data_IF_207285044873
#
_entry.id   IF_207285044873
#
_cell.length_a   1.000
_cell.length_b   1.000
_cell.length_c   1.000
_cell.angle_alpha   90.00
_cell.angle_beta   90.00
_cell.angle_gamma   90.00
#
_symmetry.space_group_name_H-M   'P 1'
#
loop_
_entity.id
_entity.type
_entity.pdbx_description
1 polymer ?
#
# COMPACT_ATOMS: atom_id res chain seq x y z
N UNK A 1 -17.29 4.57 -5.71
CA UNK A 1 -17.54 6.04 -5.61
C UNK A 1 -18.17 6.50 -4.20
N UNK A 2 -18.74 5.77 -3.44
CA UNK A 2 -19.40 6.09 -2.46
C UNK A 2 -18.61 6.46 -1.68
N UNK A 3 -17.50 5.08 -1.58
CA UNK A 3 -16.66 5.21 -0.47
C UNK A 3 -15.35 6.45 -0.39
N UNK A 4 -15.72 7.06 -1.66
CA UNK A 4 -14.49 8.31 -2.10
C UNK A 4 -15.17 9.56 -1.60
N UNK A 5 -16.56 9.86 -1.90
CA UNK A 5 -17.61 10.14 -1.25
C UNK A 5 -17.77 10.98 -0.11
N UNK A 6 -17.81 9.60 1.08
CA UNK A 6 -17.80 9.80 2.65
C UNK A 6 -16.45 9.93 2.93
N UNK A 7 -15.17 9.36 2.35
CA UNK A 7 -14.11 10.07 2.90
C UNK A 7 -13.90 11.68 2.40
N UNK A 8 -14.44 12.47 1.31
CA UNK A 8 -14.10 13.58 0.85
C UNK A 8 -15.39 14.11 2.09
N UNK A 9 -16.14 14.10 2.33
CA UNK A 9 -17.20 14.55 2.95
C UNK A 9 -17.12 14.16 4.55
N UNK A 10 -16.51 13.38 5.11
CA UNK A 10 -16.46 13.13 5.94
C UNK A 10 -17.34 12.71 7.36
N UNK A 11 -18.29 12.13 6.69
CA UNK A 11 -20.24 11.98 7.04
C UNK A 11 -19.55 10.36 7.71
N UNK A 12 -19.53 11.19 9.26
CA UNK A 12 -19.36 10.10 9.95
C UNK A 12 -20.09 8.92 10.60
N UNK A 13 -21.58 8.89 10.40
CA UNK A 13 -22.81 8.31 10.46
C UNK A 13 -23.48 7.51 10.09
N UNK A 14 -22.89 7.51 8.54
CA UNK A 14 -23.83 6.48 8.31
C UNK A 14 -22.91 5.12 7.69
N UNK A 15 -21.49 5.31 7.37
CA UNK A 15 -20.74 4.14 7.06
C UNK A 15 -20.21 2.92 8.41
N UNK A 16 -20.54 2.89 10.02
CA UNK A 16 -20.22 2.43 10.52
C UNK A 16 -21.39 1.71 10.97
N UNK A 17 -22.75 2.16 10.57
CA UNK A 17 -23.70 1.48 10.70
C UNK A 17 -23.99 0.67 9.45
N UNK A 18 -23.40 1.07 8.31
CA UNK A 18 -23.73 0.32 7.49
C UNK A 18 -22.54 -1.43 7.15
N UNK A 19 -21.25 -0.71 7.58
CA UNK A 19 -20.46 -1.64 7.67
C UNK A 19 -20.74 -2.86 8.78
N UNK A 20 -21.50 -2.68 9.96
CA UNK A 20 -21.83 -3.26 10.90
C UNK A 20 -23.30 -3.65 11.07
N UNK A 21 -23.68 -3.26 9.59
CA UNK A 21 -25.69 -3.91 9.27
C UNK A 21 -25.91 -5.50 9.02
N UNK A 22 -26.17 -5.94 9.60
CA UNK A 22 -26.07 -7.71 9.77
C UNK A 22 -25.45 -8.59 10.66
N UNK A 23 -24.36 -7.81 11.44
CA UNK A 23 -23.26 -8.46 12.11
C UNK A 23 -23.76 -8.23 13.49
N UNK A 24 -23.41 -9.93 14.56
CA UNK A 24 -23.87 -10.00 15.31
C UNK A 24 -22.46 -9.46 16.40
N UNK A 25 -22.49 -7.91 16.52
CA UNK A 25 -21.36 -7.71 17.09
C UNK A 25 -21.28 -8.40 18.75
N UNK A 26 -21.64 -8.53 19.29
CA UNK A 26 -21.49 -9.64 20.45
C UNK A 26 -21.04 -10.93 20.47
N UNK A 27 -20.76 -11.46 19.08
CA UNK A 27 -19.66 -12.25 18.66
C UNK A 27 -18.34 -12.13 18.40
N UNK A 28 -18.15 -10.91 17.93
CA UNK A 28 -16.84 -10.25 17.16
C UNK A 28 -15.76 -9.87 18.44
N UNK A 29 -14.94 -10.28 18.60
CA UNK A 29 -13.90 -9.58 19.41
C UNK A 29 -12.96 -9.10 19.03
N UNK A 30 -12.79 -9.03 17.88
CA UNK A 30 -11.67 -7.55 17.06
C UNK A 30 -12.12 -7.62 15.84
N UNK A 31 -11.86 -5.83 15.13
CA UNK A 31 -12.54 -5.40 14.14
C UNK A 31 -10.80 -4.94 13.99
N UNK A 32 -10.83 -5.48 12.18
CA UNK A 32 -9.30 -4.89 11.84
C UNK A 32 -10.05 -3.76 10.77
N UNK A 33 -9.07 -2.80 11.42
CA UNK A 33 -9.30 -1.85 9.64
C UNK A 33 -7.78 -1.60 9.11
N UNK A 34 -7.60 -1.74 7.45
CA UNK A 34 -7.18 -1.78 7.14
C UNK A 34 -7.20 -0.56 5.88
N UNK A 35 -5.75 -0.27 6.06
CA UNK A 35 -5.40 1.57 5.26
C UNK A 35 -6.92 2.25 5.52
N UNK A 36 -7.98 2.34 6.02
CA UNK A 36 -8.90 2.64 6.10
C UNK A 36 -9.45 3.26 7.49
N UNK A 37 -9.42 4.59 7.86
CA UNK A 37 -10.22 4.86 9.24
C UNK A 37 -11.44 5.67 8.66
N UNK A 38 -12.34 4.38 9.24
CA UNK A 38 -13.82 4.07 8.52
C UNK A 38 -14.36 4.62 10.25
N UNK A 39 -13.84 4.63 11.38
CA UNK A 39 -14.84 5.13 12.50
C UNK A 39 -14.46 6.46 13.27
N UNK A 40 -15.20 7.30 12.95
CA UNK A 40 -15.54 8.53 14.10
C UNK A 40 -14.84 7.80 15.51
N UNK A 41 -14.15 9.17 15.86
CA UNK A 41 -13.81 8.67 17.45
C UNK A 41 -14.96 8.63 18.29
N UNK A 42 -15.79 9.24 18.16
CA UNK A 42 -17.54 9.08 18.81
C UNK A 42 -17.61 7.81 18.85
N UNK A 43 -17.74 7.02 17.56
CA UNK A 43 -18.39 5.81 17.43
C UNK A 43 -17.23 5.08 17.93
N UNK A 44 -16.25 4.82 17.98
CA UNK A 44 -15.44 4.19 18.56
C UNK A 44 -15.29 4.44 20.19
N UNK A 45 -15.72 5.34 20.72
CA UNK A 45 -15.57 5.23 22.22
C UNK A 45 -17.41 4.26 22.19
N UNK A 46 -17.99 4.88 21.68
CA UNK A 46 -19.93 3.87 22.11
C UNK A 46 -19.66 2.65 21.60
N UNK A 47 -18.58 1.86 20.64
CA UNK A 47 -18.36 0.39 20.82
C UNK A 47 -18.22 0.03 21.86
N UNK A 48 -16.93 0.64 22.39
CA UNK A 48 -16.05 -0.06 23.77
C UNK A 48 -17.27 0.01 24.92
N UNK A 49 -18.10 1.19 24.83
CA UNK A 49 -18.95 1.80 25.64
C UNK A 49 -19.87 -0.28 25.74
N UNK A 50 -20.05 -0.25 24.73
CA UNK A 50 -21.61 -0.88 24.60
C UNK A 50 -20.86 -2.77 24.70
N UNK A 51 -19.32 -2.83 24.10
CA UNK A 51 -18.85 -4.11 23.80
C UNK A 51 -17.27 -3.73 24.59
N UNK A 52 -16.84 -3.86 25.85
CA UNK A 52 -15.87 -3.42 26.42
C UNK A 52 -14.91 -4.49 26.16
N UNK A 53 -14.73 -5.56 25.98
CA UNK A 53 -13.85 -6.50 25.31
C UNK A 53 -13.69 -6.73 23.83
N UNK A 54 -14.35 -5.87 22.52
CA UNK A 54 -14.18 -5.23 21.41
C UNK A 54 -12.57 -4.84 21.51
N UNK A 55 -11.87 -5.10 20.46
CA UNK A 55 -10.36 -4.84 20.01
C UNK A 55 -10.51 -4.50 19.05
N UNK A 56 -10.17 -2.64 18.14
CA UNK A 56 -10.15 -2.07 17.55
C UNK A 56 -8.92 -2.13 17.07
N UNK A 57 -8.35 -2.61 16.13
CA UNK A 57 -7.15 -2.50 15.40
C UNK A 57 -7.38 -1.67 14.31
N UNK A 58 -6.27 -0.79 14.29
CA UNK A 58 -5.95 -0.47 12.57
C UNK A 58 -4.49 -0.29 12.36
N UNK A 59 -4.44 -0.91 10.83
CA UNK A 59 -2.99 -1.75 10.08
C UNK A 59 -2.74 -0.46 8.74
N UNK A 60 -1.44 0.18 8.79
CA UNK A 60 -1.60 1.06 7.89
C UNK A 60 0.11 0.94 7.17
N UNK A 61 0.09 1.03 5.46
CA UNK A 61 1.05 0.18 5.21
C UNK A 61 1.92 2.15 4.43
N UNK A 62 0.86 2.88 4.77
CA UNK A 62 0.74 4.23 3.89
C UNK A 62 1.52 5.11 5.34
N UNK A 63 1.84 6.44 5.37
CA UNK A 63 1.70 7.52 6.02
C UNK A 63 0.35 7.93 5.66
N UNK A 64 -0.05 7.87 7.26
CA UNK A 64 -1.83 8.29 7.53
C UNK A 64 -1.18 9.82 8.03
N UNK A 65 -0.32 10.34 8.41
CA UNK A 65 -0.18 11.27 8.63
C UNK A 65 -0.12 12.54 7.60
N UNK A 66 -0.11 11.83 6.28
CA UNK A 66 -0.22 12.48 4.99
C UNK A 66 -1.47 13.15 4.95
N UNK A 67 -2.00 14.67 4.68
CA UNK A 67 -3.83 14.99 4.57
C UNK A 67 -4.14 14.70 3.24
N UNK A 68 -3.59 13.67 2.35
CA UNK A 68 -4.26 12.85 1.27
C UNK A 68 -4.72 11.36 1.60
N UNK A 69 -3.85 11.07 2.58
CA UNK A 69 -4.14 9.60 2.92
C UNK A 69 -5.08 9.79 4.72
N UNK A 70 -5.55 10.63 5.09
CA UNK A 70 -5.89 10.47 5.66
C UNK A 70 -6.98 11.89 5.82
N UNK A 71 -7.69 11.84 6.89
CA UNK A 71 -8.84 12.89 7.68
C UNK A 71 -8.58 13.37 9.13
N UNK A 72 -8.95 14.51 9.03
CA UNK A 72 -8.47 15.14 10.22
C UNK A 72 -9.21 14.62 11.91
N UNK A 73 -10.59 13.83 11.68
CA UNK A 73 -11.04 13.13 12.49
C UNK A 73 -10.49 11.79 12.10
N UNK A 74 -9.92 10.79 11.46
CA UNK A 74 -8.93 10.31 11.41
C UNK A 74 -7.95 10.47 13.00
N UNK A 75 -6.96 11.46 12.78
CA UNK A 75 -6.08 11.90 13.62
C UNK A 75 -6.97 11.57 15.13
N UNK A 76 -7.89 12.10 15.36
CA UNK A 76 -8.67 11.99 16.36
C UNK A 76 -9.30 10.58 17.10
N UNK A 77 -8.91 9.85 16.23
CA UNK A 77 -9.26 8.34 16.31
C UNK A 77 -8.17 7.59 16.94
N UNK A 78 -6.84 7.63 16.67
CA UNK A 78 -5.58 7.23 17.21
C UNK A 78 -5.35 6.63 18.52
N UNK A 79 -6.33 7.75 19.22
CA UNK A 79 -6.08 7.00 20.88
C UNK A 79 -7.32 5.97 21.64
N UNK A 80 -7.80 6.07 20.46
CA UNK A 80 -9.14 5.09 20.69
C UNK A 80 -8.63 3.68 20.28
N UNK A 81 -8.03 3.56 19.27
CA UNK A 81 -7.59 2.14 19.01
C UNK A 81 -6.85 1.51 19.66
N UNK A 82 -7.08 0.26 19.81
CA UNK A 82 -6.12 -0.97 20.77
C UNK A 82 -4.93 -1.02 20.53
N UNK A 83 -4.41 -0.91 18.96
CA UNK A 83 -3.60 -1.42 18.61
C UNK A 83 -3.37 -0.35 17.13
N UNK A 84 -2.34 -0.36 16.99
CA UNK A 84 -1.69 0.37 15.04
C UNK A 84 -0.81 -0.05 15.17
N UNK A 85 -0.86 -1.00 13.83
CA UNK A 85 0.54 -1.15 12.73
C UNK A 85 0.86 -0.29 11.89
N UNK A 86 1.83 0.07 11.95
CA UNK A 86 2.48 0.42 10.30
C UNK A 86 4.15 0.03 10.05
N UNK A 87 3.99 0.03 9.06
CA UNK A 87 5.82 -0.17 8.43
C UNK A 87 6.46 1.25 8.22
N UNK A 88 5.74 2.40 8.48
CA UNK A 88 6.52 3.34 8.45
C UNK A 88 7.43 3.90 9.78
N UNK A 89 8.30 3.60 10.05
CA UNK A 89 9.04 4.27 11.44
C UNK A 89 8.93 5.83 11.75
N UNK A 90 9.34 6.50 10.83
CA UNK A 90 8.75 7.83 10.60
C UNK A 90 7.27 8.30 11.61
N UNK A 91 6.20 7.43 10.84
CA UNK A 91 4.85 7.03 11.49
C UNK A 91 4.83 7.10 12.98
N UNK A 92 5.62 5.67 13.74
CA UNK A 92 5.67 5.40 14.82
C UNK A 92 6.62 6.41 15.81
N UNK A 93 7.70 7.19 15.49
CA UNK A 93 8.39 7.84 15.86
C UNK A 93 7.34 9.19 16.34
N UNK A 94 6.41 9.64 15.54
CA UNK A 94 5.68 10.82 15.64
C UNK A 94 4.81 10.28 16.67
N UNK A 95 3.93 9.37 16.79
CA UNK A 95 2.53 9.19 17.53
C UNK A 95 3.00 8.19 18.60
N UNK A 96 3.91 7.70 18.93
CA UNK A 96 3.99 6.52 19.70
C UNK A 96 3.68 7.38 21.60
N UNK A 97 3.94 8.71 21.55
CA UNK A 97 3.35 8.95 23.18
C UNK A 97 1.64 9.10 22.72
N UNK A 98 1.38 9.13 22.05
CA UNK A 98 -0.42 9.09 21.74
C UNK A 98 -1.46 8.05 21.79
N UNK A 99 -0.42 7.07 20.57
CA UNK A 99 -1.27 6.08 20.70
C UNK A 99 -0.34 4.45 21.15
N UNK A 100 -1.01 3.24 21.24
CA UNK A 100 -0.21 2.47 21.53
C UNK A 100 -0.34 1.88 19.86
N UNK A 101 1.53 2.02 19.18
CA UNK A 101 1.45 1.98 17.80
C UNK A 101 3.07 0.83 17.42
N UNK A 102 2.33 -0.19 16.79
CA UNK A 102 4.07 -0.96 16.60
C UNK A 102 4.46 -0.94 15.00
N UNK A 103 5.63 -1.10 15.08
CA UNK A 103 6.41 -1.39 13.63
C UNK A 103 6.17 -2.76 13.14
N UNK A 104 5.77 -2.94 12.06
CA UNK A 104 5.88 -4.17 11.11
C UNK A 104 6.46 -4.16 10.17
N UNK A 105 7.11 -5.20 9.76
CA UNK A 105 8.18 -5.24 8.66
C UNK A 105 6.98 -5.40 6.91
N UNK A 106 7.46 -4.71 6.17
CA UNK A 106 6.77 -4.93 5.18
C UNK A 106 7.21 -6.85 4.40
N UNK A 107 6.24 -7.32 3.98
CA UNK A 107 6.85 -9.08 3.48
C UNK A 107 6.42 -8.83 1.98
N UNK A 108 5.97 -10.61 1.68
CA UNK A 108 5.68 -10.87 0.24
C UNK A 108 5.05 -12.46 0.89
N UNK A 109 3.97 -12.25 -0.61
CA UNK A 109 2.95 -13.20 -0.16
C UNK A 109 3.45 -14.50 -0.72
N UNK A 110 3.37 -16.08 -0.12
CA UNK A 110 3.81 -17.14 -0.37
C UNK A 110 3.47 -17.94 -1.45
N UNK A 111 2.22 -17.56 -1.91
CA UNK A 111 1.59 -17.83 -3.04
C UNK A 111 2.27 -17.29 -4.33
N UNK A 112 2.74 -16.45 -4.06
CA UNK A 112 3.13 -15.60 -5.53
C UNK A 112 4.49 -16.35 -5.78
N UNK A 113 5.19 -17.18 -4.44
CA UNK A 113 6.82 -17.51 -4.87
C UNK A 113 6.20 -19.04 -4.75
N UNK A 114 5.91 -19.92 -4.76
CA UNK A 114 5.38 -20.82 -5.13
C UNK A 114 4.86 -21.25 -7.00
N UNK A 115 4.49 -20.13 -7.11
CA UNK A 115 4.36 -19.99 -8.61
C UNK A 115 5.30 -20.94 -9.80
N UNK A 116 4.49 -21.97 -10.14
CA UNK A 116 5.94 -22.42 -10.98
C UNK A 116 6.05 -21.43 -12.59
N UNK A 117 7.39 -20.74 -12.69
CA UNK A 117 7.62 -20.32 -13.83
C UNK A 117 8.54 -20.58 -14.50
N UNK A 118 8.87 -20.87 -16.19
CA UNK A 118 9.23 -21.50 -16.84
C UNK A 118 10.91 -21.20 -16.56
N UNK A 119 11.93 -21.60 -16.83
CA UNK A 119 13.10 -21.08 -16.49
C UNK A 119 13.46 -20.77 -18.00
N UNK A 120 13.61 -19.55 -17.57
CA UNK A 120 13.83 -18.26 -18.59
C UNK A 120 15.68 -18.27 -18.77
N UNK A 121 15.96 -19.31 -20.14
CA UNK A 121 16.79 -19.54 -20.37
C UNK A 121 17.63 -18.08 -20.74
N UNK A 122 17.06 -16.76 -20.86
CA UNK A 122 17.39 -15.70 -21.48
C UNK A 122 16.25 -14.81 -20.68
N UNK A 123 16.91 -13.43 -20.50
CA UNK A 123 15.98 -12.42 -19.78
C UNK A 123 15.40 -11.76 -21.13
N UNK A 124 13.88 -11.65 -21.24
CA UNK A 124 12.83 -10.90 -21.99
C UNK A 124 13.61 -9.26 -21.98
N UNK A 125 13.79 -8.79 -20.72
CA UNK A 125 13.47 -7.51 -20.50
C UNK A 125 15.17 -7.59 -20.15
N UNK A 126 15.87 -6.47 -20.37
CA UNK A 126 17.34 -5.81 -20.12
C UNK A 126 16.92 -5.38 -18.62
N UNK A 127 15.67 -4.17 -18.32
CA UNK A 127 15.78 -3.50 -17.90
C UNK A 127 13.94 -3.44 -17.39
N UNK A 128 13.95 -3.84 -15.91
CA UNK A 128 12.09 -3.62 -16.27
C UNK A 128 11.85 -2.56 -15.07
N UNK A 129 11.03 -1.76 -15.25
CA UNK A 129 9.86 -1.16 -13.93
C UNK A 129 8.42 -1.22 -14.03
N UNK A 130 7.98 -1.99 -12.98
CA UNK A 130 6.62 -2.62 -12.59
C UNK A 130 6.08 -0.88 -11.57
N UNK A 131 5.03 -0.36 -11.89
CA UNK A 131 4.15 0.43 -11.02
C UNK A 131 3.75 1.71 -12.09
N UNK A 132 2.93 2.63 -11.30
CA UNK A 132 2.44 3.59 -11.60
C UNK A 132 3.20 4.41 -12.07
N UNK A 133 2.57 5.74 -12.70
CA UNK A 133 3.87 6.80 -12.86
C UNK A 133 3.63 8.02 -11.59
N UNK A 134 4.76 8.70 -11.56
CA UNK A 134 5.34 9.78 -10.98
C UNK A 134 6.29 10.30 -11.48
N UNK A 135 6.15 11.52 -11.31
CA UNK A 135 7.22 12.08 -11.81
C UNK A 135 8.76 12.22 -11.95
N UNK A 136 9.35 12.14 -10.48
CA UNK A 136 10.41 11.75 -9.67
C UNK A 136 10.67 10.59 -10.36
N UNK A 137 10.15 9.27 -10.53
CA UNK A 137 10.29 8.00 -11.23
C UNK A 137 10.71 7.87 -12.68
N UNK A 138 9.73 8.79 -13.86
CA UNK A 138 10.22 9.15 -14.73
C UNK A 138 11.51 10.18 -14.97
N UNK A 139 11.35 10.76 -14.19
CA UNK A 139 12.89 10.94 -14.55
C UNK A 139 14.28 9.91 -14.59
N UNK A 140 13.80 9.47 -13.55
CA UNK A 140 15.01 8.72 -13.65
C UNK A 140 15.20 7.68 -14.65
N UNK A 141 14.02 7.06 -15.05
CA UNK A 141 13.57 6.16 -16.66
C UNK A 141 14.00 7.03 -17.38
N UNK A 142 13.72 8.00 -18.10
CA UNK A 142 14.27 9.00 -19.13
C UNK A 142 15.70 9.50 -18.99
N UNK A 143 16.59 9.15 -17.66
CA UNK A 143 18.10 9.43 -17.52
C UNK A 143 18.80 8.20 -18.17
N UNK A 144 18.15 6.69 -17.36
CA UNK A 144 18.35 5.38 -18.40
C UNK A 144 18.21 5.42 -19.61
N UNK A 145 17.29 5.91 -20.43
CA UNK A 145 17.04 5.64 -21.28
C UNK A 145 18.11 6.91 -22.45
N UNK A 146 18.14 7.80 -21.79
CA UNK A 146 19.28 8.80 -22.71
C UNK A 146 20.47 8.16 -22.27
N UNK A 147 20.87 7.16 -21.59
CA UNK A 147 22.36 6.44 -21.69
C UNK A 147 22.25 5.07 -22.43
N UNK A 148 21.01 5.19 -23.30
CA UNK A 148 20.72 3.53 -24.53
C UNK A 148 20.43 2.20 -23.83
N UNK A 149 20.05 2.73 -22.82
CA UNK A 149 19.53 1.61 -21.97
C UNK A 149 17.61 1.07 -22.30
N UNK A 150 17.71 0.39 -22.67
CA UNK A 150 15.88 -0.32 -22.64
C UNK A 150 15.18 -0.63 -21.85
N UNK A 151 14.21 0.31 -21.57
CA UNK A 151 13.32 0.01 -20.34
C UNK A 151 11.71 -0.65 -20.73
N UNK A 152 11.75 -1.66 -20.50
CA UNK A 152 10.10 -1.71 -20.01
C UNK A 152 9.83 -1.13 -18.54
N UNK A 153 8.43 -0.86 -18.52
CA UNK A 153 7.48 -0.12 -17.41
C UNK A 153 6.13 -0.71 -17.84
N UNK A 154 5.68 -1.45 -16.63
CA UNK A 154 4.44 -1.88 -16.58
C UNK A 154 3.39 -1.42 -15.69
N UNK A 155 2.82 -0.69 -15.94
CA UNK A 155 1.66 -0.09 -15.18
C UNK A 155 0.95 1.77 -15.91
N UNK A 156 0.59 2.13 -15.45
CA UNK A 156 -0.85 3.11 -15.62
C UNK A 156 -0.28 4.48 -15.67
N UNK A 157 -0.93 5.07 -15.91
CA UNK A 157 -0.77 6.81 -16.00
C UNK A 157 0.25 7.46 -16.91
N UNK A 158 0.96 6.60 -17.28
CA UNK A 158 2.56 6.95 -18.01
C UNK A 158 2.01 7.52 -19.50
N UNK A 159 3.17 8.84 -19.33
CA UNK A 159 2.88 9.71 -20.70
C UNK A 159 3.04 8.90 -22.11
N UNK A 160 2.03 9.41 -23.36
CA UNK A 160 2.69 9.33 -24.50
C UNK A 160 4.13 9.32 -25.11
N UNK A 161 4.67 10.92 -24.70
CA UNK A 161 5.62 11.01 -24.86
C UNK A 161 6.82 10.70 -24.79
N UNK A 162 7.44 10.02 -24.86
CA UNK A 162 8.65 9.05 -24.21
C UNK A 162 9.35 8.81 -25.11
N UNK A 163 10.87 8.70 -24.87
CA UNK A 163 11.68 8.09 -25.80
C UNK A 163 11.76 7.02 -26.68
N UNK A 164 12.39 6.48 -27.54
CA UNK A 164 12.18 5.08 -28.80
C UNK A 164 12.46 4.27 -28.05
N UNK A 165 13.48 3.61 -27.17
CA UNK A 165 13.73 3.08 -25.75
C UNK A 165 12.94 2.66 -24.59
N UNK A 166 12.02 2.98 -24.78
CA UNK A 166 11.41 3.18 -23.06
C UNK A 166 10.10 2.45 -23.90
N UNK A 167 9.45 1.77 -23.46
CA UNK A 167 8.39 0.38 -23.52
C UNK A 167 7.41 0.38 -22.49
N UNK A 168 5.92 1.08 -22.66
CA UNK A 168 4.90 0.78 -21.91
C UNK A 168 3.82 0.08 -22.05
N UNK A 169 4.07 -1.16 -21.24
CA UNK A 169 3.22 -2.25 -20.82
C UNK A 169 1.77 -1.70 -20.43
N UNK A 170 0.96 -2.77 -19.95
CA UNK A 170 0.13 -2.93 -19.27
C UNK A 170 -0.13 -2.71 -18.02
N UNK A 171 -0.56 -2.80 -16.71
CA UNK A 171 -0.18 -3.00 -15.06
C UNK A 171 -0.31 -4.80 -15.41
N UNK A 172 0.53 -5.15 -14.52
CA UNK A 172 0.51 -6.81 -14.35
C UNK A 172 0.76 -6.71 -12.92
N UNK A 173 -0.37 -7.96 -12.42
CA UNK A 173 -0.29 -8.80 -11.17
C UNK A 173 -0.38 -10.02 -11.05
N UNK A 174 -0.49 -10.48 -9.70
CA UNK A 174 -0.03 -11.63 -9.56
C UNK A 174 1.07 -12.22 -10.24
N UNK A 175 0.54 -13.58 -11.24
CA UNK A 175 1.02 -14.73 -12.01
C UNK A 175 2.04 -13.60 -12.66
N UNK A 176 1.45 -12.85 -13.32
CA UNK A 176 2.02 -11.93 -14.39
C UNK A 176 3.02 -11.13 -13.75
N UNK A 177 2.87 -10.61 -12.66
CA UNK A 177 3.59 -9.52 -12.13
C UNK A 177 4.71 -10.49 -11.98
N UNK A 178 4.98 -11.77 -10.92
CA UNK A 178 6.11 -12.87 -10.84
C UNK A 178 6.50 -13.17 -12.17
N UNK A 179 6.12 -13.97 -13.50
CA UNK A 179 6.86 -13.65 -14.55
C UNK A 179 7.24 -12.81 -15.33
N UNK A 180 6.80 -11.19 -15.09
CA UNK A 180 7.43 -10.21 -15.72
C UNK A 180 8.96 -9.63 -14.83
N UNK A 181 8.67 -10.23 -13.68
CA UNK A 181 10.16 -9.91 -12.62
C UNK A 181 11.35 -10.76 -12.90
N UNK A 182 10.57 -12.25 -13.16
CA UNK A 182 11.25 -13.23 -13.52
C UNK A 182 11.93 -13.53 -14.84
N UNK A 183 11.30 -12.51 -15.79
CA UNK A 183 11.89 -12.56 -17.46
C UNK A 183 12.70 -11.26 -17.41
N UNK A 184 13.29 -10.46 -16.21
CA UNK A 184 13.53 -9.27 -16.30
C UNK A 184 15.22 -9.69 -15.79
N UNK A 185 15.99 -9.36 -16.32
CA UNK A 185 17.30 -9.07 -16.20
C UNK A 185 17.94 -7.87 -14.79
N UNK A 186 17.25 -7.17 -14.75
CA UNK A 186 17.35 -6.12 -13.96
C UNK A 186 16.01 -5.47 -13.26
N UNK A 187 15.08 -5.51 -12.71
CA UNK A 187 14.09 -5.05 -11.81
C UNK A 187 14.40 -3.74 -10.67
N UNK A 188 14.06 -2.94 -11.34
CA UNK A 188 13.80 -1.25 -10.87
C UNK A 188 13.15 -1.43 -9.71
N UNK A 189 13.40 -0.53 -8.82
CA UNK A 189 12.65 -0.39 -7.43
C UNK A 189 12.97 1.03 -7.35
N UNK A 190 11.55 2.02 -6.85
CA UNK A 190 11.57 3.20 -6.47
C UNK A 190 10.68 3.35 -5.40
N UNK A 191 11.23 4.26 -4.18
CA UNK A 191 10.68 4.31 -2.69
C UNK A 191 10.05 5.51 -3.30
N UNK A 192 8.91 5.74 -2.76
CA UNK A 192 7.55 7.72 -2.72
C UNK A 192 8.47 8.08 -1.73
N UNK A 193 9.33 8.74 -2.03
CA UNK A 193 9.31 10.40 -1.02
C UNK A 193 8.43 10.75 -0.60
N UNK A 194 7.29 10.70 -1.10
CA UNK A 194 6.54 11.78 -0.60
C UNK A 194 5.38 10.56 0.80
N UNK A 195 5.31 9.78 0.44
CA UNK A 195 5.59 8.73 1.50
C UNK A 195 6.03 8.36 3.00
N UNK A 196 7.65 8.68 2.97
CA UNK A 196 8.96 8.71 3.57
C UNK A 196 8.86 7.20 3.68
N UNK A 197 8.82 6.36 2.29
CA UNK A 197 9.48 4.67 2.13
C UNK A 197 10.47 4.72 2.31
N UNK A 198 10.94 3.89 3.29
CA UNK A 198 12.15 3.42 3.26
C UNK A 198 12.40 2.35 3.18
N UNK A 199 11.54 1.18 2.69
CA UNK A 199 10.92 -0.53 2.19
C UNK A 199 9.75 0.10 1.57
N UNK A 200 9.84 -1.16 0.64
CA UNK A 200 8.32 -1.41 0.27
C UNK A 200 8.02 -2.94 0.28
N UNK A 201 7.10 -3.30 -0.27
CA UNK A 201 6.70 -5.21 -0.09
C UNK A 201 7.34 -5.39 -1.26
N UNK A 202 7.76 -4.42 -2.63
CA UNK A 202 8.60 -5.01 -3.76
C UNK A 202 9.85 -5.41 -3.34
N UNK A 203 10.64 -4.59 -2.42
CA UNK A 203 11.74 -5.22 -1.41
C UNK A 203 12.18 -6.13 -0.69
N UNK A 204 10.74 -7.37 -0.74
CA UNK A 204 10.50 -8.78 -0.71
C UNK A 204 10.24 -9.31 -2.10
N UNK A 205 9.05 -8.91 -2.23
CA UNK A 205 8.41 -9.35 -3.80
C UNK A 205 9.35 -9.60 -4.39
N UNK A 206 10.43 -9.10 -5.24
CA UNK A 206 10.99 -9.26 -6.24
C UNK A 206 12.01 -10.10 -5.93
N UNK A 207 12.88 -10.08 -4.30
CA UNK A 207 14.38 -10.95 -4.04
C UNK A 207 13.43 -12.43 -4.41
N UNK A 208 12.28 -12.48 -3.47
CA UNK A 208 11.35 -13.75 -3.08
C UNK A 208 11.31 -14.37 -4.14
N UNK A 209 11.36 -13.91 -5.41
CA UNK A 209 11.31 -15.06 -6.35
C UNK A 209 12.44 -15.68 -7.43
N UNK A 210 13.63 -15.29 -6.81
CA UNK A 210 14.54 -16.20 -7.16
C UNK A 210 15.46 -15.27 -8.23
N UNK A 211 15.39 -14.30 -8.34
CA UNK A 211 15.48 -13.29 -9.51
C UNK A 211 17.32 -12.28 -9.60
#
# INVERSE_FOLDING_TARGET
>A
FFLKVYFKLQLPILAPFYLLWGTKLSEIHIIWLDNFPLFPPLFIKLLKVIYPNLKIIFVSEDNFLLSHNHSRLHNCSLPYYDYIFTTKDYVMKRIMKQARIHHISDSFDERLVAIETEDAQSYRYDVSFIGTYESDRFKHLIYLCANGIDVHVFGNGWPQDIPENMHIHKPVYGKEFRSTACNSRINLLFLRQKNFDEITSRSFEIPSFSV
#
